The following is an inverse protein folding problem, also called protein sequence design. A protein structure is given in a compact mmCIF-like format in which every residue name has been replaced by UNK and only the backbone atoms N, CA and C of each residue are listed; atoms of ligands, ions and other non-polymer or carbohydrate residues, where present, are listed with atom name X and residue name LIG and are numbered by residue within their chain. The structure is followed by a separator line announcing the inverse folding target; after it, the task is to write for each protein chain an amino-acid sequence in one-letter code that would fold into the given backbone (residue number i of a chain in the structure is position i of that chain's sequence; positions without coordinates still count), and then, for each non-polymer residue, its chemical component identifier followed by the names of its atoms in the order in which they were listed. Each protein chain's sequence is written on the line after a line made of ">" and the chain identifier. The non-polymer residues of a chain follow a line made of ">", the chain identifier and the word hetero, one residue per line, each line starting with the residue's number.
data_IF_134431763293
#
_entry.id   IF_134431763293
#
_cell.length_a   1.000
_cell.length_b   1.000
_cell.length_c   1.000
_cell.angle_alpha   90.00
_cell.angle_beta   90.00
_cell.angle_gamma   90.00
#
_symmetry.space_group_name_H-M   'P 1'
#
loop_
_entity.id
_entity.type
_entity.pdbx_description
1 polymer ?
#
# COMPACT_ATOMS: atom_id res chain seq x y z
N UNK A 1 -18.06 -2.77 -9.69
CA UNK A 1 -17.67 -1.17 -9.17
C UNK A 1 -16.74 -1.35 -9.12
N UNK A 2 -15.75 -0.27 -9.84
CA UNK A 2 -14.60 -0.78 -10.23
C UNK A 2 -13.63 -0.06 -9.07
N UNK A 3 -12.79 -0.94 -8.51
CA UNK A 3 -12.32 -0.53 -7.35
C UNK A 3 -10.92 0.30 -8.17
N UNK A 4 -11.46 2.04 -8.01
CA UNK A 4 -10.46 2.54 -8.69
C UNK A 4 -8.80 2.44 -7.96
N UNK A 5 -7.61 3.24 -8.96
CA UNK A 5 -6.42 3.01 -8.49
C UNK A 5 -6.10 2.86 -6.83
N UNK A 6 -5.81 2.24 -6.54
CA UNK A 6 -5.10 1.78 -5.02
C UNK A 6 -4.37 3.25 -4.51
N UNK A 7 -4.69 3.96 -4.21
CA UNK A 7 -4.89 5.50 -3.04
C UNK A 7 -3.19 4.96 -2.45
N UNK A 8 -2.37 5.07 -3.26
CA UNK A 8 -0.82 4.64 -1.97
C UNK A 8 -0.89 5.66 -0.82
N UNK A 9 -1.21 7.06 -0.75
CA UNK A 9 -0.87 7.66 0.30
C UNK A 9 -1.68 7.25 1.41
N UNK A 10 -2.91 6.63 1.58
CA UNK A 10 -4.09 6.00 2.14
C UNK A 10 -4.53 4.66 2.50
N UNK A 11 -3.66 3.85 1.57
CA UNK A 11 -3.70 2.24 1.53
C UNK A 11 -2.14 1.60 1.30
N UNK A 12 -2.57 0.51 1.83
CA UNK A 12 -0.77 -0.13 1.59
C UNK A 12 -0.55 -0.55 0.49
N UNK A 13 -1.14 -0.50 -0.80
CA UNK A 13 -0.24 0.01 -1.81
C UNK A 13 0.44 -1.14 -1.84
N UNK A 14 0.75 -2.33 -1.51
CA UNK A 14 1.77 -3.63 -1.80
C UNK A 14 0.98 -4.53 -2.71
N UNK A 15 2.00 -5.23 -3.87
CA UNK A 15 1.63 -5.62 -4.43
C UNK A 15 1.40 -6.78 -4.28
N UNK A 16 0.13 -7.47 -4.85
CA UNK A 16 -0.52 -8.66 -4.44
C UNK A 16 0.28 -9.98 -5.18
N UNK A 17 0.35 -10.95 -4.85
CA UNK A 17 0.81 -12.24 -5.51
C UNK A 17 -0.40 -12.68 -6.59
N UNK A 18 -1.43 -12.47 -6.92
CA UNK A 18 -3.09 -12.69 -7.84
C UNK A 18 -2.75 -11.42 -8.65
N UNK A 19 -1.88 -10.15 -8.44
CA UNK A 19 -1.78 -9.00 -9.24
C UNK A 19 -2.68 -7.85 -8.35
N UNK A 20 -2.07 -7.19 -9.25
CA UNK A 20 -2.82 -5.64 -8.43
C UNK A 20 -2.22 -5.40 -6.73
N UNK A 21 -2.73 -4.27 -6.26
CA UNK A 21 -2.06 -4.08 -4.91
C UNK A 21 -3.14 -4.22 -4.27
N UNK A 22 -2.55 -3.93 -2.77
CA UNK A 22 -3.14 -3.78 -1.37
C UNK A 22 -4.06 -2.97 -1.41
N UNK A 23 -5.43 -2.49 -1.62
CA UNK A 23 -6.23 -2.05 -0.99
C UNK A 23 -6.82 -1.40 0.48
N UNK A 24 -6.05 -2.12 1.44
CA UNK A 24 -6.19 -1.95 2.77
C UNK A 24 -5.67 -1.04 3.59
N UNK A 25 -5.75 -0.70 4.53
CA UNK A 25 -5.46 0.53 5.21
C UNK A 25 -3.68 0.37 4.89
N UNK A 26 -3.07 1.64 5.03
CA UNK A 26 -1.12 1.92 5.73
C UNK A 26 -0.96 0.89 6.45
N UNK A 27 -1.62 0.60 7.70
CA UNK A 27 -1.24 -0.36 8.52
C UNK A 27 -2.00 -1.62 8.59
N UNK A 28 -2.05 -1.90 7.52
CA UNK A 28 -2.62 -3.66 7.51
C UNK A 28 -1.83 -4.60 7.87
N UNK A 29 -2.03 -5.12 8.65
CA UNK A 29 -1.80 -6.91 9.31
C UNK A 29 -0.84 -7.42 8.35
N UNK A 30 -1.14 -7.77 7.11
CA UNK A 30 -0.84 -8.63 6.51
C UNK A 30 0.31 -8.89 5.26
N UNK A 31 0.75 -7.07 5.41
CA UNK A 31 2.21 -7.36 4.94
C UNK A 31 2.93 -6.80 6.27
N UNK A 32 3.90 -7.21 5.44
CA UNK A 32 5.50 -6.70 6.24
C UNK A 32 5.80 -4.99 6.41
N UNK A 33 6.46 -4.38 7.33
CA UNK A 33 6.80 -3.04 7.17
C UNK A 33 7.66 -3.28 6.17
N UNK A 34 9.14 -4.01 6.00
CA UNK A 34 9.82 -3.67 4.55
C UNK A 34 8.75 -3.95 3.55
N UNK A 35 7.82 -4.50 2.92
CA UNK A 35 6.90 -4.08 1.90
C UNK A 35 6.57 -3.23 1.98
N UNK A 36 5.84 -2.93 3.30
CA UNK A 36 4.92 -1.45 3.01
C UNK A 36 6.05 -0.30 2.61
N UNK A 37 7.37 -0.80 3.23
CA UNK A 37 7.88 0.79 2.66
C UNK A 37 8.79 0.72 1.38
N UNK A 38 8.92 -0.38 0.92
CA UNK A 38 9.17 -0.94 -0.49
C UNK A 38 8.10 -0.35 -1.72
N UNK A 39 7.16 0.18 -1.29
CA UNK A 39 5.99 0.40 -1.94
C UNK A 39 6.16 1.99 -3.32
N UNK A 40 5.97 1.81 -4.23
CA UNK A 40 6.48 2.75 -5.04
C UNK A 40 5.38 3.99 -5.26
N UNK A 41 5.57 4.81 -5.73
CA UNK A 41 4.62 6.07 -5.62
C UNK A 41 3.60 6.58 -4.60
N UNK A 42 4.25 6.46 -3.52
CA UNK A 42 4.02 7.28 -2.14
C UNK A 42 4.51 9.03 -2.05
N UNK A 43 3.86 10.07 -2.06
CA UNK A 43 4.69 10.83 -1.51
C UNK A 43 5.88 11.25 -0.84
N UNK A 44 5.92 10.53 0.52
CA UNK A 44 6.24 10.65 1.39
C UNK A 44 7.02 8.81 1.46
N UNK A 45 7.54 8.30 2.46
CA UNK A 45 8.06 7.71 2.86
C UNK A 45 6.84 6.88 3.91
N UNK A 46 6.61 5.44 3.93
CA UNK A 46 5.99 4.89 4.94
C UNK A 46 5.50 5.59 6.16
N UNK A 47 6.43 5.51 6.85
CA UNK A 47 6.76 6.55 8.19
C UNK A 47 6.40 8.10 8.43
N UNK A 48 6.37 8.22 7.71
CA UNK A 48 6.00 9.73 7.28
C UNK A 48 4.55 10.07 7.15
N UNK A 49 3.69 8.78 6.37
CA UNK A 49 2.58 8.82 6.17
C UNK A 49 1.38 8.14 6.83
N UNK A 50 2.36 7.67 8.37
CA UNK A 50 1.77 6.97 9.40
C UNK A 50 1.37 8.09 10.65
#
# INVERSE_FOLDING_TARGET
>A
KNKGPVDVERQCGVALPGGGFCARSLTCKTHSMGAKRAVPGRSASYDVLL
#
